data_IF_907921454941
#
_entry.id   IF_907921454941
#
_cell.length_a   1.000
_cell.length_b   1.000
_cell.length_c   1.000
_cell.angle_alpha   90.00
_cell.angle_beta   90.00
_cell.angle_gamma   90.00
#
_symmetry.space_group_name_H-M   'P 1'
#
loop_
_entity.id
_entity.type
_entity.pdbx_description
1 polymer ?
#
# COMPACT_ATOMS: atom_id res chain seq x y z
N UNK A 1 25.55 26.07 11.20
CA UNK A 1 25.34 26.17 13.06
C UNK A 1 23.44 25.65 13.51
N UNK A 2 23.18 25.92 12.01
CA UNK A 2 21.55 25.71 12.27
C UNK A 2 21.53 23.56 12.52
N UNK A 3 22.10 23.37 11.47
CA UNK A 3 22.30 21.88 11.37
C UNK A 3 22.49 20.97 12.64
N UNK A 4 23.42 21.62 13.67
CA UNK A 4 24.34 21.50 14.52
C UNK A 4 23.24 21.40 16.08
N UNK A 5 23.01 22.59 15.91
CA UNK A 5 21.32 22.90 16.89
C UNK A 5 20.13 22.38 16.83
N UNK A 6 19.73 21.59 15.37
CA UNK A 6 18.86 20.44 15.73
C UNK A 6 19.41 19.20 15.97
N UNK A 7 20.46 18.84 15.68
CA UNK A 7 20.76 17.72 16.33
C UNK A 7 21.24 17.36 17.43
N UNK A 8 21.96 18.41 18.35
CA UNK A 8 21.70 18.78 20.12
C UNK A 8 20.39 18.90 20.85
N UNK A 9 19.23 19.40 20.00
CA UNK A 9 18.07 19.91 20.23
C UNK A 9 17.34 18.31 20.04
N UNK A 10 17.34 17.48 19.20
CA UNK A 10 17.23 15.97 19.00
C UNK A 10 17.63 15.02 20.04
N UNK A 11 19.01 15.42 20.15
CA UNK A 11 19.63 14.33 21.08
C UNK A 11 18.61 14.53 22.39
N UNK A 12 18.56 15.88 22.84
CA UNK A 12 18.08 16.18 23.96
C UNK A 12 16.97 15.80 23.98
N UNK A 13 15.96 16.02 23.04
CA UNK A 13 14.84 15.07 23.30
C UNK A 13 14.83 13.32 23.31
N UNK A 14 15.51 12.93 22.29
CA UNK A 14 15.64 11.12 22.84
C UNK A 14 15.75 10.90 23.73
N UNK A 15 16.91 11.44 24.62
CA UNK A 15 17.38 11.71 26.21
C UNK A 15 16.17 11.80 26.90
N UNK A 16 15.33 12.47 26.62
CA UNK A 16 13.89 12.13 28.02
C UNK A 16 13.07 11.50 27.21
N UNK A 17 12.90 11.65 26.09
CA UNK A 17 12.14 10.24 25.89
C UNK A 17 12.32 9.00 25.02
N UNK A 18 12.77 8.21 25.82
CA UNK A 18 13.84 6.91 25.34
C UNK A 18 13.08 5.95 25.03
N UNK A 19 11.59 5.68 24.97
CA UNK A 19 10.60 5.45 24.22
C UNK A 19 10.14 6.12 23.07
N UNK A 20 10.18 7.14 22.70
CA UNK A 20 10.01 7.47 21.40
C UNK A 20 10.79 7.15 20.17
N UNK A 21 9.55 6.58 19.13
CA UNK A 21 10.08 6.06 18.40
C UNK A 21 9.49 7.13 16.81
N UNK A 22 9.82 6.96 15.55
CA UNK A 22 9.83 8.14 14.45
C UNK A 22 8.59 7.22 14.25
N UNK A 23 8.97 5.72 14.00
CA UNK A 23 8.11 4.90 13.40
C UNK A 23 6.83 4.60 13.55
N UNK A 24 6.85 5.00 15.36
CA UNK A 24 5.24 4.73 16.04
C UNK A 24 4.86 5.85 16.13
N UNK A 25 5.45 7.37 15.84
CA UNK A 25 4.65 8.59 16.02
C UNK A 25 3.99 8.61 14.43
N UNK A 26 4.71 8.15 13.78
CA UNK A 26 4.07 8.40 11.91
C UNK A 26 2.96 7.39 12.15
N UNK A 27 2.81 6.57 12.54
CA UNK A 27 2.12 5.23 12.20
C UNK A 27 0.87 5.69 12.98
N UNK A 28 0.79 5.89 14.82
CA UNK A 28 -0.18 6.89 15.53
C UNK A 28 -0.63 7.84 14.49
N UNK A 29 0.17 9.15 14.57
CA UNK A 29 -0.57 10.17 12.91
C UNK A 29 -0.93 9.53 12.00
N UNK A 30 -0.63 8.95 11.33
CA UNK A 30 -1.46 8.25 10.37
C UNK A 30 -2.71 7.50 10.60
N UNK A 31 -2.77 6.59 11.51
CA UNK A 31 -3.96 6.07 12.06
C UNK A 31 -4.71 6.80 12.61
N UNK A 32 -4.33 7.95 13.24
CA UNK A 32 -5.34 8.80 13.65
C UNK A 32 -6.11 10.01 12.27
N UNK A 33 -5.23 9.99 11.21
CA UNK A 33 -5.71 10.89 10.20
C UNK A 33 -7.05 9.82 9.29
N UNK A 34 -6.71 8.38 9.57
CA UNK A 34 -7.82 7.71 8.91
C UNK A 34 -9.06 7.49 9.79
N UNK A 35 -8.41 7.12 11.09
CA UNK A 35 -9.71 7.56 11.82
C UNK A 35 -10.43 8.50 11.99
N UNK A 36 -9.91 9.99 12.12
CA UNK A 36 -10.45 11.05 11.74
C UNK A 36 -11.63 11.10 10.48
N UNK A 37 -11.31 9.78 9.33
CA UNK A 37 -11.88 10.10 8.08
C UNK A 37 -13.08 9.52 8.41
N UNK A 38 -13.51 8.44 9.29
CA UNK A 38 -14.53 7.45 9.78
C UNK A 38 -15.11 8.28 10.96
N UNK A 39 -14.65 8.96 11.68
CA UNK A 39 -15.36 9.29 13.13
C UNK A 39 -15.60 10.88 13.25
N UNK A 40 -15.09 11.99 12.80
CA UNK A 40 -15.28 12.97 12.57
C UNK A 40 -16.50 12.92 11.47
N UNK A 41 -17.14 12.39 10.29
CA UNK A 41 -18.19 12.02 9.99
C UNK A 41 -19.11 11.15 10.66
N UNK A 42 -19.70 11.47 11.74
CA UNK A 42 -20.51 11.02 13.03
C UNK A 42 -21.62 10.21 12.57
N UNK A 43 -22.12 9.98 11.33
CA UNK A 43 -23.06 9.17 11.23
C UNK A 43 -22.36 7.89 10.51
N UNK A 44 -22.04 6.82 11.65
CA UNK A 44 -22.00 5.73 12.16
C UNK A 44 -22.38 4.51 11.40
N UNK A 45 -23.58 5.32 10.75
CA UNK A 45 -24.51 4.35 9.61
C UNK A 45 -23.66 3.77 8.60
N UNK A 46 -23.06 2.50 8.01
CA UNK A 46 -22.25 2.13 7.51
C UNK A 46 -22.47 2.98 5.84
N UNK A 47 -21.30 2.42 5.62
CA UNK A 47 -20.77 3.87 4.53
C UNK A 47 -21.80 3.34 3.35
N UNK A 48 -22.53 2.02 2.81
CA UNK A 48 -24.01 1.89 2.11
C UNK A 48 -24.74 3.49 2.23
N UNK A 49 -24.68 3.71 3.52
CA UNK A 49 -25.77 5.29 3.17
C UNK A 49 -25.35 6.13 2.50
N UNK A 50 -24.50 6.49 2.36
CA UNK A 50 -23.21 7.55 2.21
C UNK A 50 -23.06 7.59 0.25
N UNK A 51 -23.06 6.19 -0.11
CA UNK A 51 -23.40 5.83 -1.75
C UNK A 51 -25.03 6.01 -1.41
N UNK A 52 -25.60 6.52 -1.09
CA UNK A 52 -27.07 6.68 -1.64
C UNK A 52 -27.65 8.35 -1.30
N UNK A 53 -26.99 9.02 -0.45
CA UNK A 53 -27.41 9.96 -0.41
C UNK A 53 -27.80 11.30 -0.83
N UNK A 54 -28.31 11.66 -0.98
CA UNK A 54 -28.43 13.23 -1.76
C UNK A 54 -27.76 14.14 -0.97
N UNK A 55 -26.94 14.35 0.22
CA UNK A 55 -25.97 15.31 0.36
C UNK A 55 -24.75 15.54 0.33
N UNK A 56 -24.16 14.41 -0.73
CA UNK A 56 -22.77 14.39 -0.73
C UNK A 56 -22.49 14.86 -2.24
N UNK A 57 -23.51 15.11 -3.09
CA UNK A 57 -23.67 15.86 -4.55
C UNK A 57 -23.37 17.37 -4.20
N UNK A 58 -22.38 18.04 -4.87
CA UNK A 58 -21.87 19.34 -5.10
C UNK A 58 -22.99 19.84 -5.89
N UNK A 59 -23.49 21.20 -5.36
CA UNK A 59 -24.50 22.43 -6.03
C UNK A 59 -23.48 22.89 -6.84
N UNK A 60 -23.72 23.54 -8.03
CA UNK A 60 -23.33 24.35 -9.25
C UNK A 60 -23.01 25.74 -8.32
N UNK A 61 -21.50 26.08 -8.87
CA UNK A 61 -21.24 27.45 -8.55
C UNK A 61 -22.21 28.39 -8.79
N UNK A 62 -22.45 29.60 -8.15
CA UNK A 62 -23.21 30.93 -8.87
C UNK A 62 -22.37 31.57 -9.25
N UNK A 63 -20.91 31.36 -10.26
CA UNK A 63 -19.71 32.19 -11.26
C UNK A 63 -19.14 30.89 -11.99
N UNK A 64 -19.59 31.27 -13.02
CA UNK A 64 -19.01 30.52 -13.99
C UNK A 64 -17.08 30.55 -14.35
N UNK A 65 -16.91 29.41 -13.92
CA UNK A 65 -15.03 29.26 -13.93
C UNK A 65 -14.71 29.87 -15.29
N UNK A 66 -13.52 30.59 -15.36
CA UNK A 66 -13.04 31.36 -16.29
C UNK A 66 -12.20 30.36 -17.54
N UNK A 67 -12.32 30.29 -18.42
CA UNK A 67 -12.02 29.59 -19.65
C UNK A 67 -10.53 29.35 -19.62
N UNK A 68 -9.64 29.85 -19.11
CA UNK A 68 -8.26 30.14 -18.64
C UNK A 68 -7.91 29.14 -17.87
N UNK A 69 -8.41 28.66 -16.74
CA UNK A 69 -8.25 27.09 -16.03
C UNK A 69 -8.45 26.24 -16.18
N UNK A 70 -9.93 26.08 -17.23
CA UNK A 70 -10.14 24.85 -18.20
C UNK A 70 -9.36 24.69 -18.67
N UNK A 71 -8.66 25.24 -19.73
CA UNK A 71 -7.78 24.85 -20.76
C UNK A 71 -6.21 24.48 -20.27
N UNK A 72 -5.95 25.17 -19.06
CA UNK A 72 -4.53 25.61 -18.68
C UNK A 72 -5.04 23.78 -17.85
N UNK A 73 -6.02 23.47 -17.18
CA UNK A 73 -6.25 21.44 -16.45
C UNK A 73 -6.43 20.68 -17.98
N UNK A 74 -7.21 21.37 -18.91
CA UNK A 74 -6.94 20.37 -20.36
C UNK A 74 -6.04 20.41 -20.85
N UNK A 75 -5.13 20.85 -20.85
CA UNK A 75 -3.77 20.97 -21.47
C UNK A 75 -2.88 19.91 -21.05
N UNK A 76 -2.55 20.19 -19.51
CA UNK A 76 -1.83 19.39 -18.56
C UNK A 76 -2.19 17.91 -18.57
N UNK A 77 -3.73 17.99 -18.60
CA UNK A 77 -4.25 16.66 -18.16
C UNK A 77 -4.01 15.44 -19.76
N UNK A 78 -3.73 16.56 -20.64
CA UNK A 78 -3.69 15.98 -22.04
C UNK A 78 -1.57 15.57 -22.27
N UNK A 79 -0.92 16.31 -22.35
CA UNK A 79 0.11 15.67 -21.76
C UNK A 79 0.16 14.81 -20.94
N UNK A 80 0.50 14.75 -19.56
CA UNK A 80 0.36 13.45 -19.07
C UNK A 80 -0.22 12.44 -19.37
N UNK A 81 -1.49 12.41 -19.46
CA UNK A 81 -2.16 11.16 -20.82
C UNK A 81 -1.29 10.27 -21.90
N UNK A 82 -0.56 11.74 -22.26
CA UNK A 82 0.75 10.81 -23.19
C UNK A 82 1.90 10.83 -22.75
N UNK A 83 2.36 10.86 -21.48
CA UNK A 83 3.69 10.78 -20.96
C UNK A 83 2.97 9.30 -20.27
N UNK A 84 1.96 8.89 -19.48
CA UNK A 84 1.59 8.02 -18.87
C UNK A 84 0.90 6.90 -19.81
N UNK A 85 1.34 7.12 -21.44
CA UNK A 85 0.57 6.00 -22.28
C UNK A 85 2.08 5.93 -23.17
N UNK A 86 3.22 6.67 -23.14
CA UNK A 86 4.44 6.44 -23.34
C UNK A 86 4.76 5.22 -21.89
N UNK A 87 4.81 5.58 -21.20
CA UNK A 87 5.07 4.71 -19.47
C UNK A 87 4.37 3.55 -20.06
N UNK A 88 3.32 3.42 -20.42
CA UNK A 88 2.66 1.83 -20.54
C UNK A 88 2.58 1.21 -21.53
N UNK A 89 3.75 1.81 -23.04
CA UNK A 89 3.88 1.28 -24.07
C UNK A 89 5.10 0.11 -23.85
N UNK A 90 5.66 1.38 -23.17
CA UNK A 90 7.22 0.89 -22.74
C UNK A 90 7.13 -0.96 -21.75
N UNK A 91 6.41 -0.20 -20.44
CA UNK A 91 5.81 -1.79 -19.78
C UNK A 91 5.31 -2.77 -20.69
N UNK A 92 4.58 -2.41 -21.09
CA UNK A 92 3.41 -3.45 -22.51
C UNK A 92 4.84 -4.38 -23.23
N UNK A 93 5.44 -3.76 -23.58
CA UNK A 93 6.55 -4.09 -24.75
C UNK A 93 7.87 -4.86 -23.76
N UNK A 94 7.85 -4.21 -23.04
CA UNK A 94 9.01 -5.02 -22.29
C UNK A 94 9.21 -6.26 -21.24
N UNK A 95 8.02 -5.83 -20.19
CA UNK A 95 7.17 -6.22 -19.44
C UNK A 95 6.51 -7.66 -19.99
N UNK A 96 5.06 -7.96 -20.84
CA UNK A 96 4.41 -8.64 -21.53
C UNK A 96 4.92 -9.10 -22.46
N UNK A 97 5.84 -8.90 -23.25
CA UNK A 97 6.04 -9.67 -24.65
C UNK A 97 7.82 -10.17 -24.39
N UNK A 98 8.60 -9.02 -24.21
CA UNK A 98 10.05 -9.48 -24.26
C UNK A 98 10.50 -10.14 -22.86
N UNK A 99 9.93 -10.76 -22.22
CA UNK A 99 10.29 -10.46 -20.64
C UNK A 99 11.41 -11.97 -20.69
N UNK A 100 11.38 -12.69 -21.65
CA UNK A 100 12.51 -14.25 -21.98
C UNK A 100 13.93 -13.73 -22.15
N UNK A 101 14.12 -12.60 -22.67
CA UNK A 101 15.21 -12.33 -22.56
C UNK A 101 16.50 -11.68 -21.41
N UNK A 102 15.66 -10.91 -20.65
CA UNK A 102 16.31 -10.24 -19.78
C UNK A 102 17.15 -11.24 -18.16
N UNK A 103 18.57 -11.15 -17.96
CA UNK A 103 18.80 -11.33 -16.98
C UNK A 103 17.92 -11.47 -15.44
N UNK A 104 18.72 -12.37 -14.66
CA UNK A 104 18.23 -11.64 -13.17
C UNK A 104 18.64 -10.79 -12.43
N UNK A 105 19.97 -10.35 -13.07
CA UNK A 105 20.48 -9.41 -12.15
C UNK A 105 20.27 -7.84 -12.76
N UNK A 106 19.50 -8.00 -14.31
CA UNK A 106 19.74 -6.54 -14.51
C UNK A 106 18.19 -6.30 -14.27
N UNK A 107 16.81 -7.61 -14.02
CA UNK A 107 16.00 -7.67 -13.45
C UNK A 107 15.56 -6.83 -11.72
N UNK A 108 16.78 -7.67 -10.90
CA UNK A 108 16.44 -6.81 -9.75
C UNK A 108 16.96 -4.88 -9.73
N UNK A 109 18.01 -4.67 -10.55
CA UNK A 109 18.04 -3.61 -10.06
C UNK A 109 17.07 -2.90 -10.96
N UNK A 110 16.07 -3.18 -11.96
CA UNK A 110 15.30 -2.38 -12.77
C UNK A 110 14.18 -2.35 -12.17
N UNK A 111 13.40 -3.96 -10.87
CA UNK A 111 12.77 -3.68 -10.11
C UNK A 111 12.79 -2.91 -9.16
N UNK A 112 13.74 -2.94 -8.06
CA UNK A 112 13.72 -2.42 -6.85
C UNK A 112 14.08 -0.81 -7.13
N UNK A 113 14.28 0.03 -8.23
CA UNK A 113 14.29 1.64 -8.44
C UNK A 113 12.94 1.65 -9.35
N UNK A 114 12.46 1.19 -9.94
CA UNK A 114 11.27 1.17 -11.11
C UNK A 114 10.35 1.24 -9.98
N UNK A 115 10.05 -0.03 -9.13
CA UNK A 115 8.98 -0.22 -8.71
C UNK A 115 8.08 1.21 -7.55
N UNK A 116 8.99 1.51 -7.14
CA UNK A 116 8.56 2.48 -5.85
C UNK A 116 8.43 4.01 -6.39
N UNK A 117 8.84 4.33 -7.57
CA UNK A 117 9.02 5.21 -8.63
C UNK A 117 7.39 5.44 -9.14
N UNK A 118 7.08 4.15 -9.55
CA UNK A 118 6.15 3.98 -10.29
C UNK A 118 4.58 3.50 -9.20
N UNK A 119 4.60 3.19 -7.99
CA UNK A 119 3.93 3.55 -6.71
C UNK A 119 3.79 5.04 -6.50
N UNK A 120 4.44 5.88 -6.33
CA UNK A 120 4.91 7.33 -6.34
C UNK A 120 3.99 8.17 -6.88
N UNK A 121 4.20 7.41 -8.12
CA UNK A 121 3.59 8.42 -9.83
C UNK A 121 1.98 7.87 -9.41
N UNK A 122 1.24 6.78 -9.52
CA UNK A 122 -0.02 6.38 -8.74
C UNK A 122 -0.58 7.30 -7.91
N UNK A 123 0.33 7.41 -6.31
CA UNK A 123 -0.03 8.31 -5.30
C UNK A 123 -0.56 9.74 -5.76
N UNK A 124 0.54 10.80 -6.75
CA UNK A 124 0.82 11.66 -7.38
C UNK A 124 -0.39 11.85 -8.14
N UNK A 125 -0.35 10.56 -8.70
CA UNK A 125 -1.88 10.82 -10.37
C UNK A 125 -2.92 10.76 -9.12
N UNK A 126 -3.24 10.18 -8.48
CA UNK A 126 -4.63 10.39 -7.41
C UNK A 126 -4.94 11.67 -6.74
N UNK A 127 -3.85 12.11 -6.21
CA UNK A 127 -3.73 13.61 -5.50
C UNK A 127 -3.59 14.71 -6.52
N UNK A 128 -3.41 14.82 -7.89
CA UNK A 128 -3.79 16.04 -9.26
C UNK A 128 -5.59 15.20 -9.51
N UNK A 129 -5.36 14.19 -9.38
CA UNK A 129 -7.11 14.03 -9.92
C UNK A 129 -8.17 14.80 -9.15
N UNK A 130 -7.57 14.48 -7.71
CA UNK A 130 -8.73 14.60 -6.21
C UNK A 130 -8.61 16.22 -6.42
N UNK A 131 -7.58 16.97 -6.51
CA UNK A 131 -7.32 18.01 -6.91
C UNK A 131 -8.01 18.98 -7.65
N UNK A 132 -8.33 18.27 -9.39
CA UNK A 132 -8.78 18.94 -10.57
C UNK A 132 -10.31 18.56 -9.87
N UNK A 133 -10.85 17.42 -9.44
CA UNK A 133 -12.41 16.94 -9.54
C UNK A 133 -12.65 18.05 -8.28
N UNK A 134 -12.04 18.77 -7.38
CA UNK A 134 -12.55 19.40 -6.05
C UNK A 134 -13.74 20.32 -5.96
N UNK A 135 -14.06 21.30 -7.49
CA UNK A 135 -14.94 22.06 -7.36
C UNK A 135 -15.41 22.25 -8.33
N UNK A 136 -15.64 23.52 -8.56
CA UNK A 136 -16.55 24.18 -9.85
C UNK A 136 -16.52 23.40 -11.00
N UNK A 137 -15.26 22.67 -11.46
CA UNK A 137 -14.71 22.55 -12.90
C UNK A 137 -15.89 21.06 -13.42
N UNK A 138 -16.94 20.59 -12.02
CA UNK A 138 -17.51 19.56 -12.28
C UNK A 138 -18.93 19.93 -13.10
N UNK A 139 -18.69 21.71 -13.53
CA UNK A 139 -20.22 22.07 -13.84
C UNK A 139 -19.99 23.27 -15.44
N UNK A 140 -18.43 22.95 -15.45
CA UNK A 140 -18.27 23.56 -16.88
C UNK A 140 -19.16 22.91 -18.29
N UNK A 141 -19.87 24.12 -19.58
CA UNK A 141 -19.92 23.33 -20.21
C UNK A 141 -19.19 22.42 -21.17
N UNK A 142 -18.29 22.00 -20.64
CA UNK A 142 -17.53 21.25 -21.96
C UNK A 142 -16.88 20.19 -20.82
N UNK A 143 -17.76 20.24 -19.76
CA UNK A 143 -17.05 18.99 -18.96
C UNK A 143 -16.76 17.89 -19.34
N UNK A 144 -17.86 16.99 -20.46
CA UNK A 144 -17.43 15.63 -20.95
C UNK A 144 -15.80 15.71 -21.66
N UNK A 145 -15.39 16.90 -22.03
CA UNK A 145 -13.84 16.39 -22.88
C UNK A 145 -12.76 15.92 -21.38
N UNK A 146 -13.08 16.90 -20.21
CA UNK A 146 -12.23 16.67 -19.48
C UNK A 146 -12.56 15.39 -18.30
N UNK A 147 -13.83 15.35 -18.52
CA UNK A 147 -13.94 14.02 -17.95
C UNK A 147 -13.38 12.63 -18.63
N UNK A 148 -13.52 12.69 -19.72
CA UNK A 148 -13.19 11.60 -20.87
C UNK A 148 -11.78 11.70 -20.32
N UNK A 149 -11.11 12.64 -20.82
CA UNK A 149 -9.47 12.84 -20.08
C UNK A 149 -9.03 12.31 -19.00
N UNK A 150 -9.73 12.07 -17.66
CA UNK A 150 -9.49 12.19 -16.56
C UNK A 150 -10.43 10.11 -16.17
N UNK A 151 -10.77 9.74 -17.15
CA UNK A 151 -11.57 8.28 -17.19
C UNK A 151 -10.04 7.37 -18.15
N UNK A 152 -9.27 8.04 -19.23
CA UNK A 152 -7.93 7.39 -19.79
C UNK A 152 -7.17 7.54 -18.93
N UNK A 153 -6.73 8.73 -18.36
CA UNK A 153 -6.14 8.35 -17.36
C UNK A 153 -6.00 8.00 -16.58
N UNK A 154 -7.02 7.43 -15.50
CA UNK A 154 -7.40 6.31 -14.83
C UNK A 154 -7.53 5.18 -15.37
N UNK A 155 -7.77 4.75 -16.51
CA UNK A 155 -7.59 3.33 -16.84
C UNK A 155 -6.25 3.16 -17.21
N UNK A 156 -5.57 4.24 -17.64
CA UNK A 156 -3.85 4.15 -17.88
C UNK A 156 -3.24 3.75 -16.60
N UNK A 157 -3.76 4.23 -15.32
CA UNK A 157 -2.79 4.03 -13.73
C UNK A 157 -3.38 2.82 -13.63
N UNK A 158 -4.68 1.73 -13.69
CA UNK A 158 -5.26 0.45 -13.60
C UNK A 158 -4.38 -0.46 -14.30
N UNK A 159 -3.57 0.22 -16.04
CA UNK A 159 -2.54 -0.72 -16.43
C UNK A 159 -1.48 -0.59 -15.98
N UNK A 160 -0.80 0.35 -15.35
CA UNK A 160 0.20 0.70 -14.85
C UNK A 160 0.34 -0.12 -13.01
N UNK A 161 -0.79 -0.17 -12.53
CA UNK A 161 -0.57 -0.95 -11.37
C UNK A 161 -0.89 -2.76 -11.88
N UNK A 162 -1.36 -3.06 -12.62
CA UNK A 162 -1.28 -4.24 -13.25
C UNK A 162 0.40 -4.57 -13.83
N UNK A 163 0.88 -3.84 -14.56
CA UNK A 163 2.47 -4.42 -14.97
C UNK A 163 3.12 -3.95 -13.54
N UNK A 164 3.05 -3.69 -12.85
CA UNK A 164 3.77 -3.59 -11.01
C UNK A 164 3.36 -4.63 -10.59
N UNK A 165 1.88 -5.11 -11.16
CA UNK A 165 1.65 -6.75 -9.89
C UNK A 165 2.27 -7.60 -11.04
N UNK A 166 2.14 -7.64 -12.36
CA UNK A 166 3.17 -8.95 -12.95
C UNK A 166 4.62 -8.23 -12.80
N UNK A 167 5.23 -7.45 -12.33
CA UNK A 167 6.78 -7.41 -12.11
C UNK A 167 7.23 -8.32 -10.36
N UNK A 168 5.97 -7.66 -9.74
CA UNK A 168 6.06 -8.11 -7.94
C UNK A 168 5.43 -9.96 -8.34
N UNK A 169 4.97 -9.99 -8.95
CA UNK A 169 4.98 -11.67 -8.89
C UNK A 169 5.47 -12.46 -9.62
N UNK A 170 6.48 -11.98 -10.71
CA UNK A 170 7.96 -12.95 -11.25
C UNK A 170 8.64 -12.51 -10.46
N UNK A 171 9.17 -11.65 -9.67
CA UNK A 171 10.15 -11.66 -8.81
C UNK A 171 9.76 -11.89 -7.48
N UNK A 172 8.80 -12.31 -7.28
CA UNK A 172 8.04 -13.15 -6.52
C UNK A 172 8.56 -14.95 -6.67
N UNK A 173 8.38 -15.74 -8.14
CA UNK A 173 8.19 -16.66 -8.73
C UNK A 173 9.81 -16.68 -8.65
N UNK A 174 10.49 -15.85 -8.92
CA UNK A 174 12.01 -15.95 -8.61
C UNK A 174 13.23 -16.45 -7.39
N UNK A 175 12.71 -15.32 -6.86
CA UNK A 175 13.20 -14.82 -5.55
C UNK A 175 12.50 -15.08 -4.11
N UNK A 176 11.20 -15.77 -3.85
CA UNK A 176 10.32 -16.63 -2.97
C UNK A 176 9.43 -14.99 -2.43
N UNK A 177 8.94 -15.37 -1.11
CA UNK A 177 8.06 -14.62 -0.76
C UNK A 177 8.43 -13.82 0.38
N UNK A 178 8.39 -12.46 0.43
CA UNK A 178 8.77 -12.12 1.21
C UNK A 178 7.66 -11.26 1.97
N UNK A 179 7.95 -10.03 3.47
CA UNK A 179 6.84 -9.46 3.78
C UNK A 179 6.93 -8.01 3.05
N UNK A 180 7.90 -7.54 2.46
CA UNK A 180 8.30 -6.69 1.41
C UNK A 180 7.15 -7.05 0.44
N UNK A 181 7.39 -7.78 -0.19
CA UNK A 181 6.53 -7.97 -1.65
C UNK A 181 4.97 -8.64 -1.63
N UNK A 182 4.93 -8.56 -0.54
CA UNK A 182 3.06 -8.86 0.11
C UNK A 182 2.57 -7.91 0.04
N UNK A 183 3.60 -7.01 0.93
CA UNK A 183 3.24 -5.22 1.36
C UNK A 183 2.75 -4.26 -0.11
N UNK A 184 3.50 -4.86 -0.89
CA UNK A 184 3.59 -3.98 -2.28
C UNK A 184 2.10 -4.48 -3.18
N UNK A 185 2.06 -6.27 -2.97
CA UNK A 185 0.60 -6.50 -3.41
C UNK A 185 -0.42 -5.97 -2.63
N UNK A 186 -0.49 -5.71 -1.46
CA UNK A 186 -1.61 -5.05 -0.68
C UNK A 186 -1.95 -3.73 -0.89
N UNK A 187 -0.55 -3.24 -1.23
CA UNK A 187 -1.27 -1.71 -1.14
C UNK A 187 -1.12 -1.29 -2.55
N UNK A 188 -1.05 -2.02 -4.04
CA UNK A 188 -1.47 -2.50 -5.05
C UNK A 188 -2.92 -2.49 -4.87
N UNK A 189 -3.70 -3.32 -4.32
CA UNK A 189 -5.14 -3.58 -4.17
C UNK A 189 -5.81 -2.34 -3.79
N UNK A 190 -5.11 -1.74 -2.63
CA UNK A 190 -5.80 -0.51 -2.38
C UNK A 190 -5.80 0.73 -3.06
N UNK A 191 -4.29 1.02 -4.17
CA UNK A 191 -4.25 1.72 -4.55
C UNK A 191 -5.66 1.83 -6.02
N UNK A 192 -5.87 0.29 -6.65
CA UNK A 192 -7.04 0.21 -7.50
C UNK A 192 -8.27 0.29 -7.02
N UNK A 193 -8.47 0.06 -5.36
CA UNK A 193 -9.66 0.74 -5.07
C UNK A 193 -9.55 2.30 -4.91
N UNK A 194 -8.70 2.85 -4.21
CA UNK A 194 -8.76 4.34 -4.81
C UNK A 194 -8.52 4.88 -5.84
N UNK A 195 -8.37 4.16 -7.32
CA UNK A 195 -8.67 4.29 -8.59
C UNK A 195 -10.34 4.71 -8.99
N UNK A 196 -10.99 3.15 -8.54
CA UNK A 196 -12.25 2.92 -8.54
C UNK A 196 -13.19 3.87 -7.80
N UNK A 197 -12.87 4.66 -6.44
CA UNK A 197 -13.51 5.11 -5.38
C UNK A 197 -13.61 6.82 -6.66
N UNK A 198 -12.24 7.03 -6.79
CA UNK A 198 -12.22 8.71 -7.65
C UNK A 198 -12.96 8.07 -9.25
N UNK A 199 -13.17 7.18 -9.27
CA UNK A 199 -14.20 7.00 -10.85
C UNK A 199 -15.62 7.03 -10.67
N UNK A 200 -16.25 6.93 -9.30
CA UNK A 200 -17.30 6.81 -8.84
C UNK A 200 -17.93 8.28 -8.02
N UNK A 201 -16.94 8.99 -7.54
CA UNK A 201 -16.54 9.99 -7.44
C UNK A 201 -16.98 11.23 -8.65
N UNK A 202 -16.60 11.16 -9.81
CA UNK A 202 -16.59 11.14 -11.01
C UNK A 202 -18.06 11.35 -11.31
N UNK A 203 -18.40 10.47 -11.62
CA UNK A 203 -19.46 10.51 -12.31
C UNK A 203 -20.71 10.78 -11.41
N UNK A 204 -20.91 10.46 -9.94
CA UNK A 204 -22.18 10.94 -8.81
C UNK A 204 -21.71 11.84 -8.48
N UNK A 205 -20.51 12.88 -9.34
CA UNK A 205 -20.42 14.34 -8.32
C UNK A 205 -20.59 14.45 -6.96
N UNK A 206 -19.70 13.89 -6.50
CA UNK A 206 -19.23 13.32 -5.21
C UNK A 206 -18.65 14.62 -4.56
N UNK A 207 -18.47 14.99 -3.31
CA UNK A 207 -17.53 15.47 -2.84
C UNK A 207 -16.49 15.16 -2.18
N UNK A 208 -15.29 15.74 -1.97
CA UNK A 208 -14.32 14.91 -1.41
C UNK A 208 -14.01 14.21 -0.53
N UNK A 209 -14.87 14.35 0.79
CA UNK A 209 -15.24 13.42 1.80
C UNK A 209 -16.10 12.07 2.12
N UNK A 210 -16.61 12.23 0.69
CA UNK A 210 -17.07 10.78 0.45
C UNK A 210 -15.51 9.82 0.19
N UNK A 211 -14.62 10.80 -0.60
CA UNK A 211 -13.15 9.51 -0.62
C UNK A 211 -12.23 9.32 0.25
N UNK A 212 -12.47 10.05 1.49
CA UNK A 212 -11.39 10.51 2.86
C UNK A 212 -12.14 8.61 3.73
N UNK A 213 -13.68 9.11 3.16
CA UNK A 213 -14.41 7.89 4.18
C UNK A 213 -14.52 6.29 3.92
N UNK A 214 -14.43 6.68 2.50
CA UNK A 214 -14.21 5.09 1.33
C UNK A 214 -13.29 4.60 1.40
N UNK A 215 -11.97 5.00 1.60
CA UNK A 215 -10.62 4.71 1.70
C UNK A 215 -10.08 4.36 2.90
N UNK A 216 -10.85 5.16 3.78
CA UNK A 216 -9.94 5.06 5.22
C UNK A 216 -10.87 3.59 5.87
N UNK A 217 -12.67 3.10 5.27
CA UNK A 217 -12.98 2.12 5.37
C UNK A 217 -12.14 0.91 4.76
N UNK A 218 -11.97 1.27 3.79
CA UNK A 218 -11.09 -0.16 2.63
C UNK A 218 -9.45 -0.12 3.48
N UNK A 219 -9.22 0.84 3.95
CA UNK A 219 -7.61 0.76 4.55
C UNK A 219 -7.80 -0.27 6.00
N UNK A 220 -8.81 0.36 6.66
CA UNK A 220 -9.36 -0.21 7.58
C UNK A 220 -9.84 -1.92 7.74
N UNK A 221 -10.26 -1.88 6.69
CA UNK A 221 -10.74 -3.57 6.49
C UNK A 221 -9.83 -4.05 5.90
N UNK A 222 -8.79 -3.50 4.98
CA UNK A 222 -7.53 -4.48 4.80
C UNK A 222 -6.70 -4.57 6.01
N UNK A 223 -6.09 -3.66 6.50
CA UNK A 223 -5.50 -3.43 8.59
C UNK A 223 -6.19 -4.97 8.95
N UNK A 224 -7.54 -5.02 9.21
CA UNK A 224 -8.23 -6.05 9.61
C UNK A 224 -7.71 -7.38 9.17
N UNK A 225 -8.17 -7.57 7.77
CA UNK A 225 -7.72 -8.97 7.25
C UNK A 225 -6.22 -9.16 7.25
N UNK A 226 -5.52 -8.34 7.29
CA UNK A 226 -3.61 -8.40 7.44
C UNK A 226 -3.73 -9.13 9.32
N UNK A 227 -4.48 -8.73 9.95
CA UNK A 227 -4.25 -8.99 11.45
C UNK A 227 -4.46 -10.77 11.55
N UNK A 228 -5.27 -10.94 10.62
CA UNK A 228 -5.82 -12.14 11.08
C UNK A 228 -4.72 -13.81 10.28
N UNK A 229 -3.91 -12.84 9.14
CA UNK A 229 -3.39 -13.66 8.24
C UNK A 229 -1.81 -13.96 8.62
N UNK A 230 -1.67 -14.88 9.15
CA UNK A 230 0.15 -15.50 9.40
C UNK A 230 0.50 -15.12 8.41
N UNK A 231 1.39 -14.33 7.90
CA UNK A 231 1.87 -14.30 6.98
C UNK A 231 3.44 -14.58 6.68
N UNK A 232 4.27 -14.91 8.11
CA UNK A 232 5.06 -15.35 8.66
C UNK A 232 4.94 -17.66 8.04
N UNK A 233 4.31 -17.88 8.62
CA UNK A 233 3.95 -19.21 8.26
C UNK A 233 3.43 -19.38 6.63
N UNK A 234 3.26 -18.44 5.76
CA UNK A 234 2.53 -18.48 4.51
C UNK A 234 3.99 -18.22 3.96
N UNK A 235 4.99 -17.36 4.22
CA UNK A 235 6.04 -17.13 3.34
C UNK A 235 7.02 -18.54 3.90
N UNK A 236 6.58 -18.81 4.83
CA UNK A 236 7.82 -20.28 5.42
C UNK A 236 7.51 -21.35 4.16
N UNK A 237 6.03 -21.35 3.87
CA UNK A 237 5.28 -22.53 3.71
C UNK A 237 5.61 -22.47 1.79
N UNK A 238 5.64 -21.41 1.28
CA UNK A 238 5.72 -21.05 0.06
C UNK A 238 7.46 -21.19 -0.18
N UNK A 239 8.23 -20.63 0.38
CA UNK A 239 9.79 -20.43 0.08
C UNK A 239 9.82 -22.10 0.57
N UNK A 240 9.86 -22.56 1.27
CA UNK A 240 10.55 -23.94 1.72
C UNK A 240 10.10 -25.01 0.93
N UNK A 241 9.20 -24.99 0.24
CA UNK A 241 9.08 -25.85 -1.15
C UNK A 241 9.86 -25.62 -2.54
N UNK A 242 10.93 -24.55 -2.67
CA UNK A 242 11.47 -24.24 -3.54
C UNK A 242 13.27 -25.06 -3.65
N UNK A 243 13.45 -24.86 -4.69
CA UNK A 243 15.09 -25.91 -3.95
C UNK A 243 16.18 -24.43 -3.89
N UNK A 244 15.56 -23.71 -4.02
CA UNK A 244 16.60 -22.33 -4.07
C UNK A 244 16.13 -21.51 -3.00
N UNK A 245 15.65 -22.32 -1.94
CA UNK A 245 15.16 -21.57 -0.77
C UNK A 245 16.48 -20.69 -0.11
N UNK A 246 16.41 -19.32 0.31
CA UNK A 246 17.04 -18.81 1.41
C UNK A 246 15.90 -19.38 2.95
N UNK A 247 17.53 -20.32 3.36
CA UNK A 247 16.93 -21.07 4.38
C UNK A 247 16.71 -19.88 5.87
N UNK A 248 18.29 -19.14 5.48
CA UNK A 248 18.60 -18.16 6.42
C UNK A 248 17.28 -17.12 6.51
N UNK A 249 16.76 -16.86 5.92
CA UNK A 249 15.24 -15.76 5.84
C UNK A 249 14.85 -16.31 6.24
N UNK A 250 14.50 -17.58 5.72
CA UNK A 250 13.43 -18.48 6.56
C UNK A 250 13.29 -18.39 8.61
N UNK A 251 14.79 -18.97 8.38
CA UNK A 251 15.14 -18.82 10.06
C UNK A 251 14.79 -18.14 10.75
N UNK A 252 15.08 -16.86 10.15
CA UNK A 252 14.90 -15.22 10.53
C UNK A 252 13.13 -14.49 11.05
N UNK A 253 12.45 -15.51 10.21
CA UNK A 253 10.88 -15.22 10.36
C UNK A 253 10.35 -15.11 11.65
N UNK A 254 9.22 -14.60 12.10
CA UNK A 254 8.55 -15.21 13.62
C UNK A 254 8.69 -16.80 13.93
N UNK A 255 8.46 -16.52 15.17
CA UNK A 255 8.07 -18.02 16.02
C UNK A 255 6.73 -18.85 15.26
N UNK A 256 6.28 -18.29 14.16
CA UNK A 256 4.89 -19.16 13.49
C UNK A 256 5.69 -19.26 12.29
N UNK A 257 6.34 -19.63 11.70
CA UNK A 257 7.18 -20.37 10.75
C UNK A 257 7.59 -21.27 11.15
N UNK A 258 8.24 -21.75 12.76
CA UNK A 258 8.88 -22.92 13.02
C UNK A 258 8.26 -24.27 12.82
N UNK A 259 6.83 -24.48 12.89
CA UNK A 259 6.28 -25.81 12.36
C UNK A 259 6.51 -26.28 11.01
N UNK A 260 6.55 -25.04 10.37
CA UNK A 260 6.62 -25.13 8.71
C UNK A 260 8.24 -25.69 8.44
N UNK A 261 9.46 -25.04 9.09
CA UNK A 261 9.95 -25.15 9.24
C UNK A 261 10.88 -27.08 9.78
N UNK A 262 10.13 -26.87 10.78
CA UNK A 262 10.52 -29.00 11.11
C UNK A 262 9.94 -29.73 10.24
N UNK A 263 8.91 -29.29 9.37
CA UNK A 263 8.14 -30.11 8.35
C UNK A 263 8.71 -30.45 7.47
N UNK A 264 9.14 -29.76 6.80
CA UNK A 264 10.40 -29.83 5.69
C UNK A 264 11.84 -29.66 5.84
N UNK A 265 12.25 -29.75 6.90
CA UNK A 265 13.68 -30.28 7.76
C UNK A 265 13.47 -30.47 8.75
N UNK A 266 12.97 -32.10 8.89
CA UNK A 266 12.84 -32.31 10.16
C UNK A 266 14.38 -32.78 10.69
N UNK A 267 15.80 -32.56 9.87
CA UNK A 267 17.35 -32.92 10.07
C UNK A 267 17.43 -30.98 11.58
N UNK A 268 16.65 -29.88 11.45
CA UNK A 268 16.81 -28.67 12.10
C UNK A 268 15.92 -29.44 13.84
N UNK A 269 17.00 -28.82 14.51
CA UNK A 269 16.77 -28.45 15.81
C UNK A 269 15.76 -27.21 15.96
N UNK A 270 14.74 -27.24 17.18
CA UNK A 270 14.13 -26.00 17.11
C UNK A 270 15.61 -24.89 17.75
N UNK A 271 16.42 -25.20 18.52
CA UNK A 271 17.17 -24.45 19.09
C UNK A 271 17.67 -24.14 18.20
N UNK A 272 17.90 -24.59 17.23
CA UNK A 272 19.22 -23.96 15.94
C UNK A 272 18.10 -23.03 15.03
N UNK A 273 17.37 -22.34 15.77
CA UNK A 273 16.10 -21.39 14.97
C UNK A 273 16.44 -20.48 15.36
N UNK A 274 16.94 -18.54 15.24
CA UNK A 274 16.97 -17.87 15.47
C UNK A 274 15.84 -17.23 16.14
N UNK A 275 14.72 -17.56 15.83
CA UNK A 275 13.76 -16.54 16.28
C UNK A 275 12.71 -17.39 17.52
N UNK A 276 13.50 -19.01 18.02
CA UNK A 276 12.91 -19.59 19.05
C UNK A 276 13.91 -19.19 20.13
N UNK A 277 15.38 -19.03 19.79
CA UNK A 277 16.24 -17.94 20.85
C UNK A 277 15.83 -17.37 21.35
N UNK A 278 15.30 -16.29 20.51
CA UNK A 278 14.96 -15.17 21.20
C UNK A 278 13.57 -14.97 21.80
N UNK A 279 12.70 -15.88 21.43
CA UNK A 279 11.57 -16.07 22.16
C UNK A 279 11.70 -16.94 23.39
N UNK A 280 12.41 -17.82 23.49
CA UNK A 280 12.83 -18.51 25.00
C UNK A 280 13.58 -17.09 25.89
N UNK A 281 14.29 -16.87 25.24
CA UNK A 281 15.07 -15.64 26.12
C UNK A 281 14.22 -14.19 26.66
N UNK A 282 12.88 -14.12 25.76
CA UNK A 282 12.37 -12.81 26.14
C UNK A 282 11.06 -13.87 27.28
N UNK A 283 10.20 -15.14 26.51
CA UNK A 283 9.63 -15.57 27.69
C UNK A 283 9.39 -16.12 28.71
N UNK A 284 11.33 -16.34 29.37
CA UNK A 284 11.50 -16.19 30.26
C UNK A 284 11.04 -15.10 31.47
N UNK A 285 10.69 -13.93 31.17
CA UNK A 285 10.41 -12.79 31.36
C UNK A 285 8.84 -12.76 31.64
N UNK A 286 8.17 -13.46 31.32
CA UNK A 286 6.76 -13.39 31.24
C UNK A 286 6.09 -14.23 32.16
N UNK A 287 4.84 -13.52 32.50
CA UNK A 287 3.88 -14.00 33.46
C UNK A 287 2.73 -14.66 32.57
N UNK A 288 1.56 -15.45 33.47
CA UNK A 288 0.76 -15.92 32.81
C UNK A 288 -0.26 -15.43 32.13
N UNK A 289 0.23 -13.59 31.82
CA UNK A 289 -0.71 -12.85 31.41
C UNK A 289 -0.67 -12.75 29.55
N UNK A 290 0.71 -13.40 29.49
CA UNK A 290 1.69 -13.51 28.34
C UNK A 290 1.38 -14.29 27.83
N UNK A 291 0.66 -15.96 28.08
CA UNK A 291 0.10 -16.94 27.64
C UNK A 291 -0.11 -16.79 26.55
N UNK A 292 0.39 -17.46 24.79
CA UNK A 292 -0.74 -17.42 24.09
C UNK A 292 -0.23 -19.02 23.66
N UNK A 293 -1.71 -19.36 22.47
CA UNK A 293 -2.08 -20.85 22.51
C UNK A 293 -0.84 -21.32 21.45
N UNK A 294 0.25 -20.24 20.78
CA UNK A 294 1.37 -20.25 20.03
C UNK A 294 2.78 -21.22 21.15
N UNK A 295 2.92 -20.82 22.61
CA UNK A 295 3.12 -21.16 23.18
C UNK A 295 2.94 -22.69 24.11
N UNK A 296 1.80 -22.74 23.68
CA UNK A 296 1.89 -23.88 24.04
C UNK A 296 2.19 -25.14 22.90
N UNK A 297 1.32 -24.55 21.61
CA UNK A 297 1.75 -25.30 20.87
C UNK A 297 3.31 -25.49 20.10
N UNK A 298 4.33 -24.57 20.41
CA UNK A 298 5.64 -24.77 20.47
C UNK A 298 6.10 -25.81 21.50
N UNK A 299 5.75 -25.59 22.73
CA UNK A 299 6.27 -26.67 23.72
C UNK A 299 5.82 -28.37 23.38
N UNK A 300 4.84 -27.97 22.26
CA UNK A 300 4.38 -29.53 21.76
C UNK A 300 4.90 -29.95 21.04
N UNK A 301 5.48 -29.42 19.95
CA UNK A 301 5.75 -29.96 18.83
C UNK A 301 6.97 -30.65 18.98
N UNK A 302 7.26 -31.75 18.34
CA UNK A 302 8.42 -32.79 19.07
C UNK A 302 9.33 -31.74 17.44
#
# INVERSE_FOLDING_TARGET
EKTLFLQQAFEVFIKEFPTFSIPRTAFTIFGYIILSGIFFNRNLQFGIKYFTNKNTSIKPPTDEIGNEMFQTVTISLLGLNALLLSVNLIDIQYLWFNFADTSAAEMSKLVHSGTYLLIISVLISIGILVFFFKGDLNFHKKIKLLTSLAFAWIAQNMILIGSVFIRNYKYVEMYGLTHKRIGVSVFLILALIGLLTITWKIIKKLNINFLFISNSWAFLLVLLVLGFVNFDKIIAENNLKRPNCDLEYVKSLSIHAIPSILKYHPELKKEDINSYKWHIKESKSHTWLSWSLMDYKLKNTK
#
